data_IF_171421902533
#
_entry.id   IF_171421902533
#
_cell.length_a   1.000
_cell.length_b   1.000
_cell.length_c   1.000
_cell.angle_alpha   90.00
_cell.angle_beta   90.00
_cell.angle_gamma   90.00
#
_symmetry.space_group_name_H-M   'P 1'
#
loop_
_entity.id
_entity.type
_entity.pdbx_description
1 polymer ?
#
# COMPACT_ATOMS: atom_id res chain seq x y z
N UNK A 1 9.91 -36.92 -12.61
CA UNK A 1 8.84 -36.91 -13.36
C UNK A 1 7.86 -37.88 -14.44
N UNK A 2 8.79 -38.61 -14.91
CA UNK A 2 8.12 -39.63 -15.52
C UNK A 2 7.45 -40.64 -14.74
N UNK A 3 8.13 -41.04 -14.04
CA UNK A 3 8.02 -41.90 -12.75
C UNK A 3 6.34 -41.74 -12.21
N UNK A 4 6.21 -40.28 -11.59
CA UNK A 4 5.42 -39.89 -11.21
C UNK A 4 4.42 -39.68 -11.96
N UNK A 5 4.11 -38.97 -13.47
CA UNK A 5 2.78 -39.20 -14.30
C UNK A 5 2.63 -40.91 -14.63
N UNK A 6 3.49 -41.84 -14.95
CA UNK A 6 3.20 -42.84 -14.80
C UNK A 6 2.41 -44.09 -13.42
N UNK A 7 2.88 -42.85 -12.60
CA UNK A 7 1.70 -43.52 -11.17
C UNK A 7 0.52 -43.25 -11.25
N UNK A 8 0.47 -41.80 -11.66
CA UNK A 8 -1.06 -41.10 -11.56
C UNK A 8 -2.12 -41.80 -12.26
N UNK A 9 -1.02 -41.93 -13.73
CA UNK A 9 -1.75 -42.50 -14.72
C UNK A 9 -2.38 -44.13 -14.30
N UNK A 10 -1.47 -44.79 -13.88
CA UNK A 10 -1.76 -46.20 -13.05
C UNK A 10 -2.64 -46.15 -11.91
N UNK A 11 -2.65 -44.96 -10.98
CA UNK A 11 -3.43 -44.85 -10.00
C UNK A 11 -4.92 -44.41 -10.91
N UNK A 12 -5.02 -43.84 -11.83
CA UNK A 12 -6.35 -43.88 -12.33
C UNK A 12 -6.70 -44.51 -13.03
N UNK A 13 -6.58 -45.35 -13.65
CA UNK A 13 -6.72 -46.92 -13.95
C UNK A 13 -6.94 -48.20 -12.98
N UNK A 14 -6.39 -47.67 -12.06
CA UNK A 14 -6.64 -48.86 -10.77
C UNK A 14 -7.53 -48.41 -9.95
N UNK A 15 -8.53 -47.67 -10.29
CA UNK A 15 -8.87 -46.69 -9.45
C UNK A 15 -9.13 -45.72 -8.24
N UNK A 16 -7.67 -45.59 -7.77
CA UNK A 16 -7.48 -44.76 -6.34
C UNK A 16 -8.56 -43.34 -6.59
N UNK A 17 -8.23 -42.90 -5.18
CA UNK A 17 -9.36 -41.63 -4.58
C UNK A 17 -9.20 -40.58 -5.24
N UNK A 18 -9.94 -39.99 -6.01
CA UNK A 18 -10.03 -38.75 -6.86
C UNK A 18 -9.09 -37.85 -6.41
N UNK A 19 -9.40 -37.56 -4.63
CA UNK A 19 -8.26 -36.85 -3.83
C UNK A 19 -6.86 -36.96 -3.70
N UNK A 20 -6.25 -37.92 -4.07
CA UNK A 20 -5.22 -38.47 -3.92
C UNK A 20 -3.98 -38.35 -5.27
N UNK A 21 -5.09 -38.76 -6.21
CA UNK A 21 -5.05 -38.66 -7.60
C UNK A 21 -4.56 -36.84 -8.13
N UNK A 22 -5.75 -35.85 -7.59
CA UNK A 22 -5.76 -34.62 -7.44
C UNK A 22 -4.03 -34.20 -6.95
N UNK A 23 -4.02 -34.50 -5.49
CA UNK A 23 -3.12 -34.00 -4.93
C UNK A 23 -1.41 -34.51 -5.49
N UNK A 24 -1.40 -35.48 -5.88
CA UNK A 24 -0.11 -35.93 -6.66
C UNK A 24 0.07 -35.02 -8.05
N UNK A 25 -1.08 -34.86 -8.88
CA UNK A 25 -1.25 -33.78 -9.82
C UNK A 25 -0.83 -32.64 -9.74
N UNK A 26 -1.35 -31.68 -8.73
CA UNK A 26 -0.33 -30.82 -8.06
C UNK A 26 0.66 -30.90 -7.71
N UNK A 27 1.15 -31.63 -7.18
CA UNK A 27 2.19 -31.83 -6.77
C UNK A 27 3.54 -32.18 -8.24
N UNK A 28 3.09 -32.44 -9.08
CA UNK A 28 3.34 -32.85 -10.51
C UNK A 28 3.95 -31.68 -11.20
N UNK A 29 2.59 -30.87 -11.66
CA UNK A 29 2.54 -29.56 -12.17
C UNK A 29 3.39 -28.41 -11.39
N UNK A 30 3.26 -28.73 -10.06
CA UNK A 30 4.47 -27.74 -8.94
C UNK A 30 5.75 -28.23 -9.37
N UNK A 31 6.40 -28.92 -9.45
CA UNK A 31 8.02 -29.34 -9.64
C UNK A 31 8.01 -29.42 -10.93
N UNK A 32 6.89 -29.20 -12.07
CA UNK A 32 6.95 -29.27 -13.83
C UNK A 32 7.43 -27.90 -14.00
N UNK A 33 6.59 -27.00 -12.97
CA UNK A 33 6.96 -25.20 -12.97
C UNK A 33 8.37 -25.23 -12.52
N UNK A 34 8.63 -25.80 -11.21
CA UNK A 34 9.83 -25.46 -11.30
C UNK A 34 11.24 -25.89 -11.94
N UNK A 35 10.67 -27.07 -12.94
CA UNK A 35 12.19 -27.53 -13.45
C UNK A 35 12.01 -26.89 -15.13
N UNK A 36 10.63 -26.56 -15.07
CA UNK A 36 11.17 -25.83 -16.53
C UNK A 36 11.73 -24.46 -16.95
N UNK A 37 12.75 -24.73 -17.74
CA UNK A 37 13.18 -23.72 -18.36
C UNK A 37 12.62 -22.57 -19.09
N UNK A 38 12.90 -21.32 -18.07
CA UNK A 38 12.55 -19.80 -18.32
C UNK A 38 12.42 -19.24 -19.53
N UNK A 39 13.66 -19.88 -20.63
CA UNK A 39 13.60 -19.55 -21.91
C UNK A 39 12.54 -19.39 -23.07
N UNK A 40 11.67 -18.66 -23.51
CA UNK A 40 11.12 -18.09 -24.62
C UNK A 40 9.79 -18.64 -23.91
N UNK A 41 9.52 -18.84 -22.71
CA UNK A 41 7.89 -19.20 -22.43
C UNK A 41 7.12 -17.59 -22.20
N UNK A 42 7.60 -16.27 -22.21
CA UNK A 42 6.90 -15.40 -21.68
C UNK A 42 7.55 -13.99 -22.53
N UNK A 43 8.91 -14.49 -23.27
CA UNK A 43 8.85 -13.84 -24.59
C UNK A 43 9.37 -15.11 -26.00
N UNK A 44 8.72 -15.13 -26.67
CA UNK A 44 9.24 -16.07 -27.60
C UNK A 44 10.31 -15.78 -28.70
N UNK A 45 10.66 -16.72 -29.30
CA UNK A 45 11.91 -16.19 -30.27
C UNK A 45 11.42 -15.65 -31.23
N UNK A 46 10.10 -15.55 -31.72
CA UNK A 46 9.78 -14.19 -32.61
C UNK A 46 10.28 -12.83 -32.28
N UNK A 47 9.67 -13.04 -30.75
CA UNK A 47 9.44 -11.68 -30.12
C UNK A 47 10.39 -11.00 -29.63
N UNK A 48 11.48 -12.05 -29.58
CA UNK A 48 13.19 -11.43 -29.02
C UNK A 48 13.72 -11.02 -30.10
N UNK A 49 13.67 -11.67 -31.14
CA UNK A 49 14.16 -11.32 -32.26
C UNK A 49 14.00 -10.13 -32.90
N UNK A 50 12.25 -9.37 -32.93
CA UNK A 50 11.89 -8.16 -32.95
C UNK A 50 12.57 -7.08 -32.05
N UNK A 51 12.28 -7.52 -30.73
CA UNK A 51 12.88 -6.69 -29.87
C UNK A 51 14.66 -6.04 -29.94
N UNK A 52 15.20 -7.01 -30.06
CA UNK A 52 16.78 -7.07 -30.78
C UNK A 52 16.49 -6.21 -32.22
N UNK A 53 15.86 -6.08 -32.93
CA UNK A 53 16.23 -5.38 -34.22
C UNK A 53 15.48 -3.90 -34.14
N UNK A 54 14.55 -3.65 -32.79
CA UNK A 54 14.03 -2.47 -33.04
C UNK A 54 15.77 -1.28 -32.44
N UNK A 55 15.26 -0.30 -32.81
CA UNK A 55 16.51 0.82 -32.45
C UNK A 55 15.44 1.89 -31.63
N UNK A 56 14.44 2.34 -31.53
CA UNK A 56 13.92 3.21 -30.82
C UNK A 56 13.78 2.83 -29.48
N UNK A 57 13.68 3.44 -28.49
CA UNK A 57 13.20 3.20 -26.93
C UNK A 57 11.79 3.19 -27.29
N UNK A 58 10.93 3.64 -27.17
CA UNK A 58 9.39 3.43 -27.96
C UNK A 58 9.10 2.18 -28.48
N UNK A 59 9.48 2.03 -29.59
CA UNK A 59 8.78 0.92 -29.83
C UNK A 59 9.37 -0.46 -29.34
N UNK A 60 10.98 -0.18 -28.46
CA UNK A 60 11.34 -1.51 -27.49
C UNK A 60 10.08 -1.57 -26.56
N UNK A 61 9.26 0.01 -25.59
CA UNK A 61 9.08 -0.11 -25.22
C UNK A 61 7.29 -0.27 -25.25
N UNK A 62 6.74 -0.40 -26.59
CA UNK A 62 5.81 -1.18 -26.79
C UNK A 62 5.37 -2.49 -27.00
N UNK A 63 6.73 -3.00 -27.51
CA UNK A 63 6.56 -4.70 -27.45
C UNK A 63 6.60 -4.86 -26.49
N UNK A 64 7.44 -4.48 -25.55
CA UNK A 64 7.03 -5.16 -23.90
C UNK A 64 5.99 -4.81 -23.12
N UNK A 65 5.13 -3.68 -23.41
CA UNK A 65 3.86 -3.92 -22.79
C UNK A 65 2.68 -4.95 -23.22
N UNK A 66 3.25 -5.43 -24.79
CA UNK A 66 2.24 -6.34 -25.35
C UNK A 66 3.07 -7.62 -24.73
N UNK A 67 4.05 -7.97 -24.66
CA UNK A 67 4.95 -9.22 -24.29
C UNK A 67 4.71 -9.59 -22.88
N UNK A 68 4.83 -8.61 -22.20
CA UNK A 68 4.74 -8.91 -20.41
C UNK A 68 3.02 -8.72 -20.11
N UNK A 69 1.81 -8.96 -21.25
CA UNK A 69 0.39 -8.69 -20.74
C UNK A 69 -0.15 -7.98 -19.91
N UNK A 70 0.63 -6.41 -19.97
CA UNK A 70 0.79 -5.05 -19.29
C UNK A 70 -0.84 -4.85 -19.75
N UNK A 71 -1.72 -4.46 -18.95
CA UNK A 71 -3.38 -3.53 -19.00
C UNK A 71 -3.08 -2.14 -18.95
N UNK A 72 -3.96 -1.57 -20.00
CA UNK A 72 -3.80 -0.05 -20.26
C UNK A 72 -4.45 0.39 -18.67
N UNK A 73 -5.21 -0.32 -18.06
CA UNK A 73 -5.71 -0.46 -17.08
C UNK A 73 -5.23 -0.11 -15.36
N UNK A 74 -4.02 -0.90 -15.62
CA UNK A 74 -3.01 -1.07 -14.52
C UNK A 74 -2.41 0.25 -14.42
N UNK A 75 -2.49 1.51 -15.26
CA UNK A 75 -2.16 3.05 -15.54
C UNK A 75 -0.59 3.13 -15.28
N UNK A 76 -0.34 3.56 -14.31
CA UNK A 76 0.85 3.96 -13.52
C UNK A 76 2.28 2.51 -12.87
N UNK A 77 1.45 1.91 -13.12
CA UNK A 77 1.93 0.18 -12.45
C UNK A 77 2.21 -0.09 -13.68
N UNK A 78 1.71 -0.29 -14.74
CA UNK A 78 1.71 -0.60 -16.14
C UNK A 78 3.38 0.14 -16.72
N UNK A 79 3.25 1.14 -16.62
CA UNK A 79 4.45 2.45 -16.89
C UNK A 79 5.69 2.11 -16.18
N UNK A 80 5.84 2.05 -14.76
CA UNK A 80 7.13 1.39 -13.56
C UNK A 80 7.44 0.06 -14.72
N UNK A 81 6.36 -1.02 -14.47
CA UNK A 81 6.54 -2.06 -15.19
C UNK A 81 7.18 -2.61 -16.04
N UNK A 82 7.14 -1.48 -17.36
CA UNK A 82 7.18 -1.51 -18.50
C UNK A 82 8.70 -0.90 -18.65
N UNK A 83 9.02 0.04 -17.71
CA UNK A 83 10.01 0.59 -18.18
C UNK A 83 11.34 -0.50 -16.78
N UNK A 84 10.83 -1.35 -15.67
CA UNK A 84 11.88 -1.91 -15.67
C UNK A 84 12.24 -3.01 -16.44
N UNK A 85 11.28 -3.82 -17.10
CA UNK A 85 11.57 -4.72 -18.00
C UNK A 85 12.30 -4.12 -19.11
N UNK A 86 12.35 -2.93 -19.66
CA UNK A 86 13.27 -2.57 -20.50
C UNK A 86 14.75 -2.21 -20.55
N UNK A 87 14.65 -1.96 -18.72
CA UNK A 87 16.08 -1.68 -18.16
C UNK A 87 16.62 -2.96 -18.68
N UNK A 88 16.00 -3.79 -17.82
CA UNK A 88 16.39 -5.18 -18.30
C UNK A 88 16.63 -6.26 -19.43
N UNK A 89 16.41 -5.36 -20.46
CA UNK A 89 16.48 -6.09 -21.82
C UNK A 89 17.52 -4.92 -22.24
N UNK A 90 17.63 -3.91 -21.53
CA UNK A 90 19.25 -3.06 -22.35
C UNK A 90 19.96 -3.54 -21.47
N UNK A 91 20.08 -4.09 -20.03
CA UNK A 91 20.61 -5.20 -19.71
C UNK A 91 21.26 -6.33 -20.39
N UNK A 92 20.61 -6.66 -20.71
CA UNK A 92 21.04 -8.23 -21.83
C UNK A 92 21.84 -7.61 -22.94
N UNK A 93 21.55 -6.39 -23.84
CA UNK A 93 21.83 -5.43 -24.34
C UNK A 93 23.19 -5.16 -24.36
N UNK A 94 23.32 -4.70 -23.52
CA UNK A 94 25.06 -4.23 -23.13
C UNK A 94 26.00 -5.51 -22.79
N UNK A 95 25.53 -6.49 -22.13
CA UNK A 95 26.06 -7.90 -21.95
C UNK A 95 26.33 -9.23 -23.65
N UNK A 96 25.82 -8.20 -24.20
CA UNK A 96 25.56 -9.15 -25.65
C UNK A 96 25.08 -10.45 -25.61
N UNK A 97 23.99 -10.75 -24.65
CA UNK A 97 23.31 -11.80 -24.44
C UNK A 97 22.26 -11.90 -26.12
N UNK A 98 22.59 -13.83 -26.09
CA UNK A 98 21.98 -13.92 -27.34
C UNK A 98 20.19 -13.37 -27.24
N UNK A 99 19.43 -14.59 -27.75
CA UNK A 99 17.79 -14.61 -27.83
C UNK A 99 17.39 -15.46 -27.06
N UNK A 100 18.08 -16.41 -26.50
CA UNK A 100 17.99 -17.58 -25.32
C UNK A 100 18.17 -16.52 -24.32
N UNK A 101 18.85 -16.45 -24.24
CA UNK A 101 19.53 -15.57 -22.54
C UNK A 101 19.25 -14.49 -22.48
N UNK A 102 18.57 -13.57 -23.28
CA UNK A 102 17.56 -12.44 -23.03
C UNK A 102 16.43 -12.99 -22.65
N UNK A 103 15.80 -13.75 -23.52
CA UNK A 103 14.19 -13.91 -23.17
C UNK A 103 14.35 -14.50 -21.89
N UNK A 104 15.09 -15.86 -21.24
CA UNK A 104 15.69 -16.21 -20.45
C UNK A 104 15.30 -15.18 -18.68
N UNK A 105 16.03 -14.25 -19.04
CA UNK A 105 16.19 -12.95 -17.95
C UNK A 105 15.14 -12.32 -17.94
N UNK A 106 14.43 -11.66 -18.93
CA UNK A 106 13.36 -10.98 -18.91
C UNK A 106 11.77 -12.35 -18.12
N UNK A 107 12.05 -13.06 -18.09
CA UNK A 107 11.06 -14.33 -18.03
C UNK A 107 11.56 -13.89 -16.50
N UNK A 108 12.66 -14.59 -16.19
CA UNK A 108 13.09 -14.73 -14.40
C UNK A 108 12.55 -13.22 -13.81
N UNK A 109 13.11 -12.21 -14.34
CA UNK A 109 13.17 -11.50 -13.45
C UNK A 109 11.05 -10.44 -13.53
N UNK A 110 10.52 -11.16 -14.66
CA UNK A 110 9.16 -10.89 -14.46
C UNK A 110 8.29 -11.78 -13.30
N UNK A 111 8.96 -13.39 -13.43
CA UNK A 111 8.42 -14.60 -11.82
C UNK A 111 8.75 -14.04 -10.94
N UNK A 112 10.15 -13.28 -10.38
CA UNK A 112 10.71 -12.34 -9.74
C UNK A 112 9.68 -11.33 -8.75
N UNK A 113 9.50 -10.68 -9.62
CA UNK A 113 8.46 -9.52 -9.57
C UNK A 113 7.26 -10.09 -9.32
N UNK A 114 6.50 -11.23 -9.94
CA UNK A 114 5.23 -11.37 -9.62
C UNK A 114 4.86 -12.10 -8.68
N UNK A 115 5.82 -12.99 -7.87
CA UNK A 115 5.89 -13.65 -6.62
C UNK A 115 6.08 -13.03 -6.00
N UNK A 116 7.16 -12.30 -5.51
CA UNK A 116 7.35 -11.20 -4.44
C UNK A 116 6.30 -10.36 -4.36
N UNK A 117 6.25 -9.49 -5.35
CA UNK A 117 5.29 -8.09 -5.29
C UNK A 117 3.54 -8.19 -5.43
N UNK A 118 3.24 -9.03 -6.48
CA UNK A 118 1.99 -9.04 -6.58
C UNK A 118 1.18 -9.94 -5.95
N UNK A 119 2.03 -11.25 -5.21
CA UNK A 119 1.72 -12.35 -4.41
C UNK A 119 1.79 -11.82 -2.62
N UNK A 120 2.09 -11.22 -2.83
CA UNK A 120 2.74 -10.29 -1.27
C UNK A 120 3.06 -11.26 -0.33
N UNK A 121 3.84 -12.12 -0.82
CA UNK A 121 4.23 -13.39 0.10
C UNK A 121 5.16 -13.11 0.65
N UNK A 122 6.45 -12.04 0.57
CA UNK A 122 7.63 -12.75 -0.13
C UNK A 122 8.63 -10.76 1.01
N UNK A 123 9.63 -11.33 1.72
CA UNK A 123 9.97 -10.23 2.73
C UNK A 123 11.47 -9.89 1.52
N UNK A 124 12.55 -9.41 1.53
CA UNK A 124 13.13 -8.80 0.74
C UNK A 124 14.08 -9.70 0.98
N UNK A 125 14.40 -10.52 1.51
CA UNK A 125 15.46 -12.00 2.22
C UNK A 125 14.89 -13.21 1.44
N UNK A 126 13.41 -13.16 1.34
CA UNK A 126 12.94 -14.20 0.39
C UNK A 126 12.90 -13.87 -0.86
N UNK A 127 12.99 -12.67 -1.22
CA UNK A 127 13.14 -11.94 -2.48
C UNK A 127 14.58 -12.75 -3.16
N UNK A 128 15.61 -12.48 -2.44
CA UNK A 128 16.87 -12.30 -2.55
C UNK A 128 17.24 -14.32 -2.74
N UNK A 129 16.74 -14.74 -1.61
CA UNK A 129 16.19 -16.80 -1.90
C UNK A 129 15.84 -17.48 -3.21
N UNK A 130 14.58 -16.35 -3.78
CA UNK A 130 14.35 -16.65 -5.24
C UNK A 130 14.62 -16.58 -5.79
N UNK A 131 15.31 -15.19 -5.80
CA UNK A 131 16.31 -14.80 -7.19
C UNK A 131 17.32 -15.87 -7.13
N UNK A 132 18.29 -16.01 -6.47
CA UNK A 132 19.47 -17.29 -6.35
C UNK A 132 18.59 -18.32 -6.67
N UNK A 133 17.61 -18.78 -6.56
CA UNK A 133 17.28 -20.36 -6.82
C UNK A 133 16.60 -20.32 -8.41
N UNK A 134 16.12 -19.27 -8.69
CA UNK A 134 16.24 -18.49 -10.06
C UNK A 134 17.42 -19.00 -10.91
N UNK A 135 18.50 -18.09 -10.32
CA UNK A 135 20.02 -18.59 -11.00
C UNK A 135 20.62 -19.77 -11.10
N UNK A 136 20.29 -20.55 -9.98
CA UNK A 136 21.30 -21.61 -9.87
C UNK A 136 19.92 -22.83 -11.24
N UNK A 137 19.26 -23.05 -11.10
CA UNK A 137 18.11 -23.10 -11.72
C UNK A 137 18.57 -23.33 -13.47
N UNK A 138 19.10 -21.76 -13.79
CA UNK A 138 19.76 -21.75 -15.32
C UNK A 138 20.87 -21.28 -15.32
N UNK A 139 21.56 -21.99 -14.29
CA UNK A 139 23.40 -22.44 -14.63
C UNK A 139 24.28 -23.09 -14.64
N UNK A 140 23.18 -24.16 -14.11
CA UNK A 140 23.73 -25.67 -13.95
C UNK A 140 22.80 -26.15 -15.42
N UNK A 141 23.59 -26.93 -16.06
CA UNK A 141 23.19 -28.51 -17.34
C UNK A 141 23.03 -29.55 -16.31
N UNK A 142 21.34 -30.36 -15.77
CA UNK A 142 21.49 -30.78 -15.21
C UNK A 142 20.10 -31.31 -15.70
N UNK A 143 20.06 -32.27 -17.11
CA UNK A 143 18.82 -32.40 -17.67
C UNK A 143 18.42 -33.59 -16.62
N UNK A 144 16.78 -33.40 -16.13
CA UNK A 144 15.73 -32.72 -16.42
C UNK A 144 15.44 -31.58 -15.40
N UNK A 145 16.37 -31.29 -14.38
CA UNK A 145 15.96 -30.05 -14.07
C UNK A 145 16.81 -28.92 -13.69
N UNK A 146 17.48 -28.93 -14.54
CA UNK A 146 18.45 -27.10 -14.75
C UNK A 146 19.02 -27.45 -16.24
N UNK A 147 18.95 -25.86 -16.72
CA UNK A 147 19.28 -26.05 -17.98
C UNK A 147 20.04 -24.77 -17.76
N UNK A 148 21.33 -25.15 -18.66
CA UNK A 148 22.70 -24.66 -18.53
C UNK A 148 22.84 -23.02 -19.57
N UNK A 149 21.83 -22.10 -19.33
CA UNK A 149 21.79 -20.73 -20.14
C UNK A 149 22.60 -19.41 -19.58
N UNK A 150 22.96 -19.76 -18.52
CA UNK A 150 23.84 -18.75 -17.94
C UNK A 150 25.42 -19.33 -17.63
N UNK A 151 26.46 -18.81 -17.96
CA UNK A 151 27.63 -19.34 -17.21
C UNK A 151 27.52 -18.89 -15.81
N UNK A 152 28.56 -19.29 -15.09
CA UNK A 152 28.82 -18.97 -13.59
C UNK A 152 29.58 -17.61 -13.96
N UNK A 153 29.88 -17.07 -14.62
CA UNK A 153 30.47 -15.36 -14.62
C UNK A 153 29.02 -14.46 -15.11
N UNK A 154 28.32 -15.19 -15.94
CA UNK A 154 27.11 -14.03 -16.57
C UNK A 154 26.01 -14.46 -15.34
N UNK A 155 25.84 -15.30 -14.22
CA UNK A 155 25.04 -15.16 -12.75
C UNK A 155 25.81 -14.37 -12.07
N UNK A 156 27.15 -14.19 -11.95
CA UNK A 156 27.91 -12.66 -11.11
C UNK A 156 27.49 -12.12 -11.60
N UNK A 157 27.11 -11.43 -12.57
CA UNK A 157 26.29 -10.05 -13.17
C UNK A 157 24.95 -10.08 -13.01
N UNK A 158 24.29 -10.94 -13.63
CA UNK A 158 22.78 -10.34 -13.21
C UNK A 158 22.51 -10.54 -11.66
N UNK A 159 23.06 -11.40 -10.71
CA UNK A 159 23.07 -10.99 -9.31
C UNK A 159 23.24 -9.71 -9.07
N UNK A 160 24.42 -9.31 -9.25
CA UNK A 160 24.62 -7.74 -9.36
C UNK A 160 24.11 -6.73 -9.50
N UNK A 161 23.23 -7.03 -10.90
CA UNK A 161 22.69 -6.06 -11.39
C UNK A 161 21.09 -6.12 -10.63
N UNK A 162 20.72 -7.10 -10.81
CA UNK A 162 19.27 -7.43 -10.01
C UNK A 162 18.95 -7.23 -8.41
N UNK A 163 20.40 -7.18 -7.79
CA UNK A 163 20.72 -6.97 -6.44
C UNK A 163 20.81 -4.91 -6.48
N UNK A 164 21.23 -4.21 -7.43
CA UNK A 164 21.16 -3.05 -7.72
C UNK A 164 20.28 -2.46 -8.15
N UNK A 165 19.18 -3.00 -8.51
CA UNK A 165 18.32 -2.59 -9.66
C UNK A 165 16.75 -2.79 -8.71
N UNK A 166 16.18 -4.31 -9.27
CA UNK A 166 15.58 -5.22 -8.27
C UNK A 166 15.09 -4.70 -6.75
N UNK A 167 16.28 -5.44 -6.30
CA UNK A 167 16.04 -5.47 -4.86
C UNK A 167 16.43 -4.41 -4.08
N UNK A 168 17.14 -3.52 -4.68
CA UNK A 168 17.40 -1.65 -3.81
C UNK A 168 16.10 -1.07 -3.79
N UNK A 169 15.13 -1.39 -4.95
CA UNK A 169 14.31 -0.85 -4.94
C UNK A 169 13.32 -1.59 -4.59
N UNK A 170 12.94 -2.48 -3.76
CA UNK A 170 12.21 -4.14 -3.60
C UNK A 170 10.55 -2.96 -3.01
N UNK A 171 11.06 -1.95 -1.83
CA UNK A 171 10.13 -1.81 -0.69
C UNK A 171 8.99 -0.42 -1.81
N UNK A 172 9.75 -0.25 -2.69
CA UNK A 172 8.94 0.85 -4.05
C UNK A 172 8.07 -0.01 -4.70
N UNK A 173 8.72 -1.32 -5.20
CA UNK A 173 7.61 -1.99 -6.03
C UNK A 173 6.36 -2.55 -5.24
N UNK A 174 6.60 -3.18 -3.90
CA UNK A 174 5.44 -3.45 -2.60
C UNK A 174 4.26 -2.41 -2.78
N UNK A 175 5.13 -0.94 -2.40
CA UNK A 175 4.20 -0.01 -2.25
C UNK A 175 3.09 0.57 -3.20
N UNK A 176 3.57 0.22 -4.63
CA UNK A 176 2.87 0.02 -5.75
C UNK A 176 1.49 -0.86 -5.68
N UNK A 177 1.88 -1.62 -5.41
CA UNK A 177 0.33 -2.88 -5.14
C UNK A 177 0.11 -2.74 -4.22
N UNK A 178 0.40 -1.93 -3.15
CA UNK A 178 -0.43 -2.03 -1.79
C UNK A 178 -2.01 -1.05 -2.54
N UNK A 179 -2.92 -1.19 -1.76
CA UNK A 179 -4.17 -0.82 -1.82
C UNK A 179 -3.65 0.58 -1.07
N UNK A 180 -4.49 1.53 -1.92
CA UNK A 180 -4.51 2.99 -1.39
C UNK A 180 -5.82 2.81 -0.78
N UNK A 181 -6.29 2.25 0.53
CA UNK A 181 -7.89 3.03 0.94
C UNK A 181 -8.04 3.80 1.51
N UNK A 182 -8.51 4.55 0.87
CA UNK A 182 -9.09 5.63 1.10
C UNK A 182 -9.68 5.86 2.26
N UNK A 183 -9.03 6.20 3.03
CA UNK A 183 -9.99 6.79 4.86
C UNK A 183 -10.85 8.07 4.46
N UNK A 184 -12.28 7.58 4.38
CA UNK A 184 -13.11 8.74 4.23
C UNK A 184 -13.58 8.81 5.84
N UNK A 185 -12.51 9.82 6.49
CA UNK A 185 -13.58 10.43 7.82
C UNK A 185 -15.04 11.12 7.68
N UNK A 186 -15.65 10.07 8.31
CA UNK A 186 -16.79 10.98 8.73
C UNK A 186 -17.27 11.42 9.66
N UNK A 187 -17.34 12.79 9.64
CA UNK A 187 -17.59 13.09 11.30
C UNK A 187 -19.13 12.78 11.56
N UNK A 188 -19.44 12.12 12.74
CA UNK A 188 -20.86 11.46 12.80
C UNK A 188 -21.47 12.57 13.95
N UNK A 189 -21.64 13.95 13.48
CA UNK A 189 -22.28 14.93 14.35
C UNK A 189 -23.23 13.87 16.04
N UNK A 190 -22.41 13.41 16.53
CA UNK A 190 -23.02 13.02 17.78
C UNK A 190 -23.53 14.85 18.59
N UNK A 191 -24.81 14.70 18.60
CA UNK A 191 -25.47 15.81 19.09
C UNK A 191 -25.76 14.90 20.67
N UNK A 192 -24.87 15.22 21.06
CA UNK A 192 -24.99 14.75 23.34
C UNK A 192 -25.16 16.11 23.26
N UNK A 193 -26.32 16.93 23.15
CA UNK A 193 -26.46 17.79 24.28
C UNK A 193 -26.58 16.89 25.44
N UNK A 194 -25.77 17.88 26.33
CA UNK A 194 -25.85 17.61 27.48
C UNK A 194 -27.17 18.12 27.83
N UNK A 195 -27.78 16.77 28.93
CA UNK A 195 -29.35 17.33 29.24
C UNK A 195 -28.66 17.96 30.36
N UNK A 196 -29.02 19.20 29.97
CA UNK A 196 -29.72 20.36 31.07
C UNK A 196 -30.06 19.95 32.74
N UNK A 197 -29.14 19.88 33.78
CA UNK A 197 -30.37 19.13 35.01
C UNK A 197 -31.11 20.42 34.97
N UNK A 198 -33.24 19.47 35.23
CA UNK A 198 -34.05 20.35 35.56
C UNK A 198 -33.66 21.25 36.64
N UNK A 199 -33.13 22.48 36.82
CA UNK A 199 -33.12 23.80 37.81
C UNK A 199 -34.63 23.24 38.85
N UNK A 200 -34.55 23.20 39.76
CA UNK A 200 -35.74 22.93 40.50
C UNK A 200 -36.32 24.36 40.61
N UNK A 201 -37.52 24.46 40.80
CA UNK A 201 -38.32 25.55 41.46
C UNK A 201 -37.25 26.07 42.97
N UNK A 202 -37.03 27.31 42.47
CA UNK A 202 -36.80 27.94 43.44
C UNK A 202 -37.88 27.98 44.99
N UNK A 203 -37.16 27.40 46.25
CA UNK A 203 -38.23 27.48 47.37
C UNK A 203 -38.18 28.58 47.92
N UNK A 204 -39.14 29.13 48.27
CA UNK A 204 -40.18 30.73 49.11
C UNK A 204 -39.67 30.53 50.10
N UNK A 205 -39.11 29.51 50.94
CA UNK A 205 -39.24 29.24 52.45
C UNK A 205 -37.62 29.49 52.75
N UNK A 206 -36.93 30.11 51.70
CA UNK A 206 -36.10 30.97 52.39
C UNK A 206 -35.78 32.20 51.93
N UNK A 207 -37.15 33.18 51.18
CA UNK A 207 -37.28 34.36 51.01
C UNK A 207 -36.90 35.38 52.40
N UNK A 208 -35.77 35.74 52.77
CA UNK A 208 -35.79 36.38 54.07
C UNK A 208 -35.40 38.34 52.98
N UNK A 209 -36.48 39.15 53.91
CA UNK A 209 -36.29 40.85 53.86
C UNK A 209 -35.19 40.89 54.28
N UNK A 210 -34.65 41.76 52.98
CA UNK A 210 -32.73 41.98 53.46
C UNK A 210 -32.37 43.45 54.28
N UNK A 211 -33.66 43.70 54.65
CA UNK A 211 -33.79 45.02 55.81
C UNK A 211 -33.69 44.26 57.26
N UNK A 212 -33.95 42.84 57.32
CA UNK A 212 -34.27 42.10 58.75
C UNK A 212 -32.78 41.70 58.92
N UNK A 213 -32.04 41.67 57.56
CA UNK A 213 -30.43 40.76 57.86
C UNK A 213 -29.43 41.59 58.35
N UNK A 214 -29.33 41.48 59.70
CA UNK A 214 -28.26 43.09 60.35
C UNK A 214 -27.13 42.78 59.50
N UNK A 215 -26.60 42.25 59.05
CA UNK A 215 -25.42 42.01 58.31
C UNK A 215 -25.45 43.26 57.03
N UNK A 216 -26.60 43.24 56.48
CA UNK A 216 -26.94 44.22 55.11
C UNK A 216 -27.82 45.48 56.14
N UNK A 217 -28.10 45.37 57.08
CA UNK A 217 -28.45 46.42 57.01
C UNK A 217 -27.66 47.95 57.26
N UNK A 218 -26.47 47.59 57.21
CA UNK A 218 -25.13 48.59 57.26
C UNK A 218 -24.77 48.94 55.96
N UNK A 219 -24.74 48.10 54.79
CA UNK A 219 -24.83 48.56 53.35
C UNK A 219 -26.26 48.91 52.89
N UNK A 220 -27.70 48.74 53.45
CA UNK A 220 -28.58 49.55 52.62
C UNK A 220 -28.58 51.02 53.81
N UNK A 221 -28.59 51.11 55.05
CA UNK A 221 -28.18 52.54 55.59
C UNK A 221 -27.18 53.40 55.10
N UNK A 222 -26.20 53.14 54.45
CA UNK A 222 -25.29 53.95 53.52
C UNK A 222 -26.12 54.35 52.03
N UNK A 223 -26.50 53.44 51.64
CA UNK A 223 -27.63 54.03 50.46
C UNK A 223 -28.61 55.02 50.52
N UNK A 224 -29.65 54.69 51.90
CA UNK A 224 -30.32 55.07 52.25
C UNK A 224 -30.03 56.47 52.33
N UNK A 225 -29.03 56.57 53.05
CA UNK A 225 -28.57 58.01 53.16
C UNK A 225 -27.55 58.85 52.16
N UNK A 226 -27.22 58.07 51.39
CA UNK A 226 -26.87 58.77 50.15
C UNK A 226 -28.03 59.13 49.19
N UNK A 227 -29.22 58.40 49.18
CA UNK A 227 -30.25 58.79 48.47
C UNK A 227 -31.32 60.25 48.93
N UNK A 228 -30.98 60.28 50.59
CA UNK A 228 -31.44 61.49 51.15
C UNK A 228 -30.61 62.68 51.22
N UNK A 229 -29.07 62.70 51.32
CA UNK A 229 -28.52 63.61 50.56
C UNK A 229 -28.21 64.42 49.13
N UNK A 230 -28.67 63.27 48.34
CA UNK A 230 -29.30 63.67 47.05
C UNK A 230 -30.02 64.27 46.74
N UNK A 231 -31.06 63.99 47.98
CA UNK A 231 -32.62 64.79 47.74
C UNK A 231 -32.74 65.78 48.44
N UNK A 232 -32.12 66.11 49.51
CA UNK A 232 -31.72 67.30 49.98
C UNK A 232 -30.83 68.28 49.36
N UNK A 233 -29.66 67.98 48.54
CA UNK A 233 -29.00 68.38 47.59
C UNK A 233 -30.11 69.01 46.14
N UNK A 234 -30.68 68.38 45.49
CA UNK A 234 -32.06 68.58 44.67
C UNK A 234 -32.71 69.89 45.26
N UNK A 235 -33.38 70.04 46.47
CA UNK A 235 -34.34 70.64 46.97
C UNK A 235 -33.78 72.08 47.08
N UNK A 236 -32.11 72.26 48.00
CA UNK A 236 -31.37 73.03 48.10
C UNK A 236 -31.00 74.10 46.69
N UNK A 237 -31.22 73.45 45.36
CA UNK A 237 -30.91 73.58 44.26
C UNK A 237 -32.00 74.18 43.62
N UNK A 238 -33.37 73.65 44.08
CA UNK A 238 -34.65 74.46 43.81
C UNK A 238 -35.01 75.25 44.62
N UNK A 239 -34.47 75.58 45.66
CA UNK A 239 -34.84 76.75 46.41
C UNK A 239 -33.88 78.02 46.23
N UNK A 240 -32.20 77.87 45.59
CA UNK A 240 -31.76 78.76 44.98
C UNK A 240 -32.11 79.67 43.69
N UNK A 241 -32.82 78.75 42.97
CA UNK A 241 -33.62 79.33 41.88
C UNK A 241 -34.74 80.13 42.15
N UNK A 242 -35.34 80.12 43.34
CA UNK A 242 -36.50 80.85 44.10
C UNK A 242 -36.10 81.92 44.52
N UNK A 243 -34.89 82.50 44.63
CA UNK A 243 -34.32 83.73 45.17
C UNK A 243 -33.45 84.47 44.12
N UNK A 244 -33.91 84.71 43.20
CA UNK A 244 -33.39 86.11 42.09
C UNK A 244 -34.35 86.64 41.01
N UNK A 245 -35.32 87.80 41.20
CA UNK A 245 -35.08 88.78 42.01
C UNK A 245 -36.74 89.02 41.94
#
# INVERSE_FOLDING_TARGET
MEPLRMAIERGREAGLERSEIDNAARILNDLELRTQAVAFTDVPRSDILKLQACVSRDEIVECLYTLMKLKAKDGFRAEVLAEYHFQNFMFCQKQGYGPEKASALLSMMRILHAQTVIDKTADLDEAKSLLEDLLARHSRQLPPFSVGIFSAAEVALIRAYATRTFLRHFKMFQFMYQQTKDVVVCEVPSRATSQIPRLAPLHTNFELNPLEVPQLQEFLRSEALEEAADQEAEDVRLDSCAKSP
#
